data_IF_378849998189
#
_entry.id   IF_378849998189
#
_cell.length_a   1.000
_cell.length_b   1.000
_cell.length_c   1.000
_cell.angle_alpha   90.00
_cell.angle_beta   90.00
_cell.angle_gamma   90.00
#
_symmetry.space_group_name_H-M   'P 1'
#
loop_
_entity.id
_entity.type
_entity.pdbx_description
1 polymer ?
#
# COMPACT_ATOMS: atom_id res chain seq x y z
N UNK A 1 -20.50 20.02 -12.96
CA UNK A 1 -20.57 20.26 -10.99
C UNK A 1 -20.56 19.23 -10.01
N UNK A 2 -19.46 20.18 -9.11
CA UNK A 2 -19.14 18.84 -8.16
C UNK A 2 -19.96 19.23 -6.97
N UNK A 3 -19.98 18.47 -5.91
CA UNK A 3 -20.39 19.00 -4.90
C UNK A 3 -20.29 18.02 -3.46
N UNK A 4 -20.02 18.59 -2.62
CA UNK A 4 -19.69 17.70 -1.46
C UNK A 4 -21.26 16.59 -1.05
N UNK A 5 -20.75 15.63 -1.05
CA UNK A 5 -22.13 14.57 -0.46
C UNK A 5 -22.75 14.92 0.51
N UNK A 6 -22.00 15.03 1.92
CA UNK A 6 -22.78 15.39 3.00
C UNK A 6 -23.43 16.64 3.31
N UNK A 7 -22.96 17.77 2.49
CA UNK A 7 -23.23 18.92 2.78
C UNK A 7 -24.18 19.67 1.50
N UNK A 8 -24.03 18.93 0.59
CA UNK A 8 -24.54 19.60 -0.73
C UNK A 8 -23.52 21.05 -1.41
N UNK A 9 -22.86 21.22 -0.55
CA UNK A 9 -21.90 22.38 -1.14
C UNK A 9 -21.46 22.23 -2.53
N UNK A 10 -21.54 23.35 -3.20
CA UNK A 10 -20.85 23.09 -4.71
C UNK A 10 -19.50 23.70 -4.31
N UNK A 11 -18.37 22.47 -4.53
CA UNK A 11 -17.03 22.83 -4.99
C UNK A 11 -16.16 22.61 -6.35
N UNK A 12 -17.06 22.76 -7.45
CA UNK A 12 -16.58 23.14 -8.52
C UNK A 12 -17.89 23.37 -9.46
N UNK A 13 -18.19 24.32 -10.42
CA UNK A 13 -18.34 24.38 -11.32
C UNK A 13 -18.38 23.76 -12.67
N UNK A 14 -19.30 23.34 -13.58
CA UNK A 14 -19.15 22.73 -15.33
C UNK A 14 -18.38 24.18 -15.94
N UNK A 15 -17.07 23.49 -16.30
CA UNK A 15 -16.37 24.49 -16.94
C UNK A 15 -14.79 25.19 -16.37
N UNK A 16 -14.91 24.46 -14.86
CA UNK A 16 -13.85 25.28 -14.11
C UNK A 16 -12.50 24.34 -14.20
N UNK A 17 -11.85 25.06 -14.16
CA UNK A 17 -10.12 24.40 -14.36
C UNK A 17 -9.88 24.53 -13.06
N UNK A 18 -9.46 22.48 -12.84
CA UNK A 18 -8.99 22.20 -11.47
C UNK A 18 -7.64 22.47 -11.39
N UNK A 19 -7.08 22.77 -10.24
CA UNK A 19 -5.72 23.11 -9.76
C UNK A 19 -5.92 21.91 -8.76
N UNK A 20 -4.50 21.35 -8.67
CA UNK A 20 -3.43 20.35 -7.89
C UNK A 20 -4.64 20.65 -6.34
N UNK A 21 -4.37 21.75 -5.65
CA UNK A 21 -5.59 21.88 -4.34
C UNK A 21 -7.10 21.35 -4.40
N UNK A 22 -7.66 21.97 -5.40
CA UNK A 22 -8.88 21.99 -5.58
C UNK A 22 -9.39 20.52 -5.91
N UNK A 23 -8.75 19.87 -6.53
CA UNK A 23 -8.75 18.51 -6.68
C UNK A 23 -8.40 17.26 -5.45
N UNK A 24 -7.73 17.85 -4.52
CA UNK A 24 -7.55 17.49 -3.06
C UNK A 24 -8.54 17.88 -2.35
N UNK A 25 -9.32 18.98 -2.33
CA UNK A 25 -10.19 19.23 -1.70
C UNK A 25 -11.45 18.30 -2.10
N UNK A 26 -11.43 17.92 -3.30
CA UNK A 26 -12.94 17.33 -3.72
C UNK A 26 -12.46 16.10 -3.29
N UNK A 27 -11.54 15.38 -3.57
CA UNK A 27 -10.72 13.73 -2.97
C UNK A 27 -11.48 14.11 -1.51
N UNK A 28 -10.77 15.08 -0.66
CA UNK A 28 -10.89 15.19 1.28
C UNK A 28 -12.44 15.36 1.20
N UNK A 29 -13.37 15.97 0.22
CA UNK A 29 -15.19 16.00 0.35
C UNK A 29 -15.71 14.53 -0.13
N UNK A 30 -14.92 13.15 -0.33
CA UNK A 30 -15.14 12.10 -0.37
C UNK A 30 -16.22 12.07 -1.37
N UNK A 31 -16.14 12.66 -2.38
CA UNK A 31 -16.19 12.62 -4.33
C UNK A 31 -15.23 11.61 -4.37
N UNK A 32 -16.03 10.91 -4.90
CA UNK A 32 -15.05 9.35 -5.59
C UNK A 32 -15.58 9.64 -7.39
N UNK A 33 -16.27 9.69 -7.69
CA UNK A 33 -16.37 10.20 -9.07
C UNK A 33 -16.37 11.39 -9.77
N UNK A 34 -16.20 11.56 -10.84
CA UNK A 34 -15.94 13.26 -11.67
C UNK A 34 -15.86 13.11 -13.28
N UNK A 35 -16.60 13.84 -13.74
CA UNK A 35 -16.26 14.03 -15.31
C UNK A 35 -15.08 15.39 -15.88
N UNK A 36 -14.25 14.85 -16.46
CA UNK A 36 -13.50 15.54 -16.58
C UNK A 36 -13.07 16.17 -18.58
N UNK A 37 -13.59 17.36 -19.24
CA UNK A 37 -13.11 17.69 -20.14
C UNK A 37 -11.45 17.93 -20.28
N UNK A 38 -10.94 16.79 -21.24
CA UNK A 38 -9.33 16.76 -21.68
C UNK A 38 -9.17 16.69 -22.94
N UNK A 39 -8.51 17.65 -23.43
CA UNK A 39 -7.55 17.58 -24.95
C UNK A 39 -6.53 16.47 -24.62
N UNK A 40 -6.74 15.93 -25.55
CA UNK A 40 -6.30 14.65 -25.73
C UNK A 40 -5.51 14.21 -27.19
N UNK A 41 -4.42 14.13 -27.88
CA UNK A 41 -3.58 13.67 -29.15
C UNK A 41 -4.66 12.51 -29.93
N UNK A 42 -5.42 12.37 -30.65
CA UNK A 42 -6.11 11.99 -31.15
C UNK A 42 -4.48 11.09 -32.94
N UNK A 43 -4.78 10.41 -32.94
CA UNK A 43 -3.36 9.87 -34.04
C UNK A 43 -4.58 9.53 -35.48
N UNK A 44 -4.38 10.16 -36.16
CA UNK A 44 -5.31 9.86 -37.80
C UNK A 44 -4.51 9.43 -38.71
N UNK A 45 -4.60 8.44 -39.80
CA UNK A 45 -4.31 8.52 -41.07
C UNK A 45 -5.15 9.88 -41.96
N UNK A 46 -4.02 10.11 -42.59
CA UNK A 46 -4.23 11.20 -43.37
C UNK A 46 -4.31 10.87 -45.14
N UNK A 47 -5.16 11.62 -45.90
CA UNK A 47 -5.55 11.16 -46.99
C UNK A 47 -4.00 11.17 -47.62
N UNK A 48 -2.57 11.07 -47.43
CA UNK A 48 -1.83 11.24 -47.92
C UNK A 48 -0.78 9.19 -47.18
N UNK A 49 -1.60 8.73 -46.34
CA UNK A 49 -1.08 7.66 -45.64
C UNK A 49 -0.05 7.92 -44.75
N UNK A 50 0.03 9.23 -44.02
CA UNK A 50 0.78 9.56 -43.52
C UNK A 50 -0.02 9.83 -42.09
N UNK A 51 0.51 9.17 -40.69
CA UNK A 51 0.21 9.47 -39.79
C UNK A 51 0.18 10.56 -38.93
N UNK A 52 -0.94 12.06 -38.91
CA UNK A 52 -1.19 12.81 -38.16
C UNK A 52 -1.97 13.00 -36.77
N UNK A 53 -1.65 14.03 -36.43
CA UNK A 53 -1.92 14.38 -34.79
C UNK A 53 -3.08 15.25 -35.12
N UNK A 54 -4.10 15.39 -34.12
CA UNK A 54 -5.06 16.13 -33.99
C UNK A 54 -5.41 16.30 -32.23
N UNK A 55 -5.87 17.24 -32.00
CA UNK A 55 -6.40 17.51 -30.96
C UNK A 55 -7.64 17.10 -30.61
N UNK A 56 -8.36 16.68 -29.37
CA UNK A 56 -9.71 16.33 -29.36
C UNK A 56 -10.01 16.47 -28.13
N UNK A 57 -11.47 17.69 -27.76
CA UNK A 57 -11.84 17.42 -26.32
C UNK A 57 -12.16 15.77 -26.21
N UNK A 58 -12.59 15.42 -25.23
CA UNK A 58 -13.13 14.02 -24.07
C UNK A 58 -13.09 14.29 -23.37
N UNK A 59 -14.75 14.05 -22.76
CA UNK A 59 -14.93 14.02 -21.68
C UNK A 59 -14.44 12.23 -20.62
N UNK A 60 -14.15 12.64 -19.97
CA UNK A 60 -13.07 11.44 -19.20
C UNK A 60 -13.68 11.03 -17.62
N UNK A 61 -14.59 10.12 -17.17
CA UNK A 61 -14.60 9.55 -16.49
C UNK A 61 -13.83 9.04 -15.25
N UNK A 62 -13.36 9.86 -14.37
CA UNK A 62 -12.48 9.59 -13.15
C UNK A 62 -13.11 9.28 -11.65
N UNK A 63 -12.29 7.79 -11.85
CA UNK A 63 -13.22 7.14 -10.76
C UNK A 63 -11.98 7.18 -9.74
N UNK A 64 -12.23 7.40 -8.15
CA UNK A 64 -11.23 7.07 -6.84
C UNK A 64 -11.55 5.84 -5.85
N UNK A 65 -10.97 5.91 -4.92
CA UNK A 65 -11.33 4.44 -3.96
C UNK A 65 -11.98 5.44 -2.85
N UNK A 66 -12.76 6.27 -2.73
CA UNK A 66 -13.38 7.25 -2.10
C UNK A 66 -12.93 7.03 -0.56
N UNK A 67 -11.33 6.94 -0.41
CA UNK A 67 -10.66 6.89 0.81
C UNK A 67 -10.37 8.21 1.19
N UNK A 68 -10.61 8.83 2.66
CA UNK A 68 -10.70 10.37 3.09
C UNK A 68 -9.38 10.48 4.02
N UNK A 69 -8.76 11.41 4.19
CA UNK A 69 -8.30 11.92 5.49
C UNK A 69 -9.25 11.91 6.66
N UNK A 70 -9.72 11.03 7.85
CA UNK A 70 -9.99 11.37 9.15
C UNK A 70 -10.48 12.46 9.96
N UNK A 71 -9.06 13.27 10.19
CA UNK A 71 -8.75 14.71 10.68
C UNK A 71 -9.75 15.25 10.45
N UNK A 72 -10.13 15.56 8.79
CA UNK A 72 -11.22 16.61 8.71
C UNK A 72 -12.60 16.40 9.12
N UNK A 73 -13.02 15.16 9.78
CA UNK A 73 -14.25 15.34 9.78
C UNK A 73 -14.47 14.73 11.15
N UNK A 74 -13.56 14.67 12.10
CA UNK A 74 -13.41 14.84 13.69
C UNK A 74 -12.88 15.29 14.29
N UNK A 75 -13.25 16.14 15.74
CA UNK A 75 -12.43 16.96 16.54
C UNK A 75 -11.78 15.85 17.38
N UNK A 76 -11.25 14.67 17.41
CA UNK A 76 -10.76 14.56 18.59
C UNK A 76 -9.15 13.78 17.87
N UNK A 77 -8.31 13.35 18.81
CA UNK A 77 -6.40 12.94 17.82
C UNK A 77 -7.37 11.71 17.25
N UNK A 78 -7.34 11.14 16.41
CA UNK A 78 -7.16 9.76 15.66
C UNK A 78 -6.22 8.82 15.74
N UNK A 79 -4.96 9.39 16.22
CA UNK A 79 -3.79 8.90 16.33
C UNK A 79 -3.47 7.96 17.67
N UNK A 80 -4.82 8.72 18.63
CA UNK A 80 -4.93 7.81 20.05
C UNK A 80 -5.53 6.27 19.55
N UNK A 81 -6.28 6.29 18.40
CA UNK A 81 -7.11 4.69 17.81
C UNK A 81 -6.31 4.44 17.34
N UNK A 82 -5.18 4.93 16.66
CA UNK A 82 -4.19 4.02 15.81
C UNK A 82 -4.68 4.15 14.34
N UNK A 83 -4.83 5.02 13.74
CA UNK A 83 -5.95 5.72 12.88
C UNK A 83 -5.00 6.50 12.39
N UNK A 84 -3.74 5.84 11.26
CA UNK A 84 -2.89 6.67 11.15
C UNK A 84 -2.86 6.68 9.32
N UNK A 85 -4.14 6.24 8.80
CA UNK A 85 -4.14 6.10 7.39
C UNK A 85 -5.49 6.57 7.05
N UNK A 86 -5.43 6.68 5.10
CA UNK A 86 -7.05 7.14 4.96
C UNK A 86 -7.71 5.96 5.40
N UNK A 87 -9.33 6.74 5.82
CA UNK A 87 -10.69 5.99 5.66
C UNK A 87 -11.35 5.62 4.68
N UNK A 88 -12.26 4.55 4.87
CA UNK A 88 -13.25 4.38 3.78
C UNK A 88 -14.69 5.53 4.01
N UNK A 89 -14.20 6.85 2.98
CA UNK A 89 -16.00 7.56 3.48
C UNK A 89 -17.17 7.08 3.39
N UNK A 90 -17.40 6.07 2.79
CA UNK A 90 -18.55 5.24 2.68
C UNK A 90 -19.06 4.79 4.17
N UNK A 91 -18.14 4.18 4.89
CA UNK A 91 -18.41 3.71 6.08
C UNK A 91 -18.20 4.96 7.04
N UNK A 92 -17.40 5.81 6.43
CA UNK A 92 -17.77 6.94 7.44
C UNK A 92 -19.26 7.93 7.71
N UNK A 93 -19.31 7.57 6.78
CA UNK A 93 -20.77 8.72 5.91
C UNK A 93 -21.85 8.19 6.83
N UNK A 94 -21.70 6.62 7.28
CA UNK A 94 -22.62 5.54 7.96
C UNK A 94 -22.74 6.20 9.13
N UNK A 95 -21.36 6.41 9.75
CA UNK A 95 -21.00 6.54 11.43
C UNK A 95 -21.43 7.99 11.35
N UNK A 96 -21.28 8.84 10.62
CA UNK A 96 -21.48 10.05 10.95
C UNK A 96 -23.40 10.20 11.12
N UNK A 97 -23.53 9.43 9.81
CA UNK A 97 -25.22 9.88 9.84
C UNK A 97 -26.29 8.84 11.48
N UNK A 98 -25.17 7.85 11.36
CA UNK A 98 -26.03 7.30 13.03
C UNK A 98 -25.69 8.03 13.76
N UNK A 99 -24.90 8.61 14.44
CA UNK A 99 -24.56 8.96 15.56
C UNK A 99 -24.69 10.44 16.02
N UNK A 100 -25.15 10.53 16.91
CA UNK A 100 -26.18 11.58 17.69
C UNK A 100 -24.94 12.69 18.16
N UNK A 101 -24.33 11.92 18.84
CA UNK A 101 -23.26 12.83 19.82
C UNK A 101 -21.57 12.52 19.02
N UNK A 102 -20.87 13.74 20.13
CA UNK A 102 -19.47 13.56 19.50
C UNK A 102 -18.34 12.59 20.24
N UNK A 103 -19.18 12.02 21.65
CA UNK A 103 -18.99 10.75 22.20
C UNK A 103 -19.36 9.38 21.57
N UNK A 104 -20.41 9.34 21.21
CA UNK A 104 -21.10 7.96 20.11
C UNK A 104 -20.14 8.17 18.63
N UNK A 105 -19.91 9.00 18.10
CA UNK A 105 -19.19 8.81 16.74
C UNK A 105 -17.59 8.43 17.44
N UNK A 106 -17.05 8.96 18.37
CA UNK A 106 -15.95 8.53 18.82
C UNK A 106 -15.80 6.77 19.41
N UNK A 107 -17.04 6.25 19.63
CA UNK A 107 -16.88 4.60 20.09
C UNK A 107 -17.03 4.03 19.17
N UNK A 108 -18.28 4.59 18.01
CA UNK A 108 -18.42 3.71 16.65
C UNK A 108 -17.69 3.99 15.67
N UNK A 109 -15.96 5.08 16.08
CA UNK A 109 -15.50 5.09 15.40
C UNK A 109 -13.91 4.10 15.66
N UNK A 110 -13.95 3.94 16.89
CA UNK A 110 -13.32 3.26 17.64
C UNK A 110 -13.69 1.57 17.38
N UNK A 111 -14.59 1.07 17.72
CA UNK A 111 -15.36 -0.18 17.21
C UNK A 111 -15.18 -0.54 15.39
N UNK A 112 -15.28 0.24 14.90
CA UNK A 112 -15.74 -0.24 13.56
C UNK A 112 -14.35 0.33 12.62
N UNK A 113 -13.35 0.54 13.52
CA UNK A 113 -11.92 0.96 13.01
C UNK A 113 -11.31 0.62 12.27
N UNK A 114 -11.59 -1.15 12.31
CA UNK A 114 -11.06 -2.72 11.12
C UNK A 114 -11.98 -2.25 9.60
N UNK A 115 -13.09 -1.88 9.68
CA UNK A 115 -13.88 -1.58 8.65
C UNK A 115 -13.54 -0.31 7.85
N UNK A 116 -13.21 1.07 8.54
CA UNK A 116 -12.82 2.20 8.26
C UNK A 116 -11.46 2.12 7.60
N UNK A 117 -10.44 1.18 8.13
CA UNK A 117 -9.13 1.16 7.42
C UNK A 117 -8.87 -0.44 6.89
N UNK A 118 -9.84 -0.81 5.97
CA UNK A 118 -9.89 -1.98 5.23
C UNK A 118 -8.33 -2.54 4.82
N UNK A 119 -7.76 -3.53 5.36
CA UNK A 119 -6.07 -3.75 5.24
C UNK A 119 -6.16 -4.60 4.36
N UNK A 120 -7.08 -5.01 3.25
CA UNK A 120 -7.25 -5.87 2.22
C UNK A 120 -7.91 -5.03 0.74
N UNK A 121 -7.30 -5.46 -0.38
CA UNK A 121 -7.78 -5.04 -1.72
C UNK A 121 -8.96 -5.19 -1.59
N UNK A 122 -10.00 -3.99 -1.75
CA UNK A 122 -11.22 -3.81 -2.21
C UNK A 122 -11.88 -3.25 -3.07
N UNK A 123 -12.92 -3.60 -3.29
CA UNK A 123 -13.73 -3.14 -5.39
C UNK A 123 -13.44 -2.08 -5.33
N UNK A 124 -13.68 -1.38 -4.68
CA UNK A 124 -13.41 0.46 -5.09
C UNK A 124 -12.07 0.78 -5.34
N UNK A 125 -11.47 0.37 -4.65
CA UNK A 125 -9.74 -0.16 -5.25
C UNK A 125 -9.14 -0.39 -6.64
N UNK A 126 -10.04 -1.65 -7.08
CA UNK A 126 -10.20 -2.23 -8.02
C UNK A 126 -10.38 -1.53 -9.51
N UNK A 127 -11.69 -0.62 -9.05
CA UNK A 127 -12.16 0.43 -10.06
C UNK A 127 -11.43 1.90 -9.95
N UNK A 128 -10.84 2.22 -9.26
CA UNK A 128 -10.18 3.04 -9.23
C UNK A 128 -8.82 2.69 -9.87
N UNK A 129 -8.05 1.51 -9.68
CA UNK A 129 -6.98 1.42 -10.60
C UNK A 129 -7.67 1.11 -12.46
N UNK A 130 -8.39 0.27 -12.37
CA UNK A 130 -8.99 0.47 -13.77
C UNK A 130 -9.01 1.89 -14.60
N UNK A 131 -9.75 2.50 -13.75
CA UNK A 131 -9.93 3.69 -14.02
C UNK A 131 -8.77 4.70 -14.67
N UNK A 132 -7.62 5.02 -13.62
CA UNK A 132 -6.54 5.58 -13.16
C UNK A 132 -5.58 5.04 -14.63
N UNK A 133 -5.43 3.85 -14.88
CA UNK A 133 -4.88 3.32 -16.16
C UNK A 133 -5.71 3.18 -17.54
N UNK A 134 -6.92 3.66 -17.69
CA UNK A 134 -7.45 3.84 -18.47
C UNK A 134 -7.16 5.82 -18.64
N UNK A 135 -7.40 6.21 -17.84
CA UNK A 135 -6.73 7.36 -18.05
C UNK A 135 -5.82 8.35 -18.41
N UNK A 136 -4.74 7.46 -17.72
CA UNK A 136 -3.47 7.74 -18.35
C UNK A 136 -3.10 7.83 -19.86
N UNK A 137 -4.03 6.55 -20.44
CA UNK A 137 -4.07 6.35 -21.77
C UNK A 137 -4.99 7.40 -22.64
N UNK A 138 -5.47 8.40 -21.98
CA UNK A 138 -6.26 9.81 -22.75
C UNK A 138 -5.13 10.77 -22.12
N UNK A 139 -3.69 10.78 -21.20
CA UNK A 139 -3.34 11.75 -20.62
C UNK A 139 -3.79 12.42 -19.46
N UNK A 140 -4.62 11.87 -18.67
CA UNK A 140 -5.17 12.52 -17.62
C UNK A 140 -4.67 11.23 -16.46
N UNK A 141 -3.17 11.91 -15.50
CA UNK A 141 -2.42 11.61 -14.71
C UNK A 141 -1.12 11.43 -15.27
N UNK A 142 -0.37 11.29 -14.03
CA UNK A 142 1.56 10.67 -14.41
C UNK A 142 1.92 9.25 -14.33
N UNK A 143 2.98 8.72 -14.80
CA UNK A 143 3.54 7.67 -14.63
C UNK A 143 4.66 7.83 -13.57
N UNK A 144 4.14 6.75 -12.45
CA UNK A 144 5.55 7.07 -11.53
C UNK A 144 6.79 6.59 -12.00
N UNK A 145 7.89 6.91 -11.74
CA UNK A 145 9.47 6.40 -11.81
C UNK A 145 9.49 4.97 -11.19
N UNK A 146 9.76 4.53 -11.59
CA UNK A 146 9.84 2.93 -10.90
C UNK A 146 11.47 3.18 -9.95
N UNK A 147 12.15 3.58 -10.66
CA UNK A 147 13.61 3.66 -10.03
C UNK A 147 13.72 5.05 -8.71
N UNK A 148 12.48 5.72 -8.65
CA UNK A 148 12.62 6.68 -7.50
C UNK A 148 12.14 5.85 -6.05
N UNK A 149 13.08 6.24 -5.16
CA UNK A 149 13.22 5.60 -4.10
C UNK A 149 11.62 5.75 -3.13
N UNK A 150 10.95 6.49 -3.41
CA UNK A 150 9.42 6.79 -3.10
C UNK A 150 8.51 5.83 -3.14
N UNK A 151 9.04 5.18 -4.57
CA UNK A 151 8.31 4.09 -5.52
C UNK A 151 8.99 2.38 -4.90
N UNK A 152 9.80 3.02 -4.28
CA UNK A 152 10.93 1.74 -4.11
C UNK A 152 11.73 1.28 -2.85
N UNK A 153 10.50 0.51 -1.78
CA UNK A 153 10.86 0.43 -0.25
C UNK A 153 12.08 -0.15 -0.10
N UNK A 154 13.24 0.03 0.12
CA UNK A 154 13.87 -0.49 1.15
C UNK A 154 13.56 -1.33 2.68
N UNK A 155 13.64 -2.69 2.80
CA UNK A 155 13.73 -3.28 3.47
C UNK A 155 14.83 -3.46 4.43
N UNK A 156 14.79 -3.53 5.70
CA UNK A 156 15.45 -2.99 6.73
C UNK A 156 15.94 -4.09 7.21
N UNK A 157 17.07 -4.84 7.56
CA UNK A 157 17.78 -5.57 8.56
C UNK A 157 16.46 -6.44 9.75
N UNK A 158 15.74 -5.65 10.49
CA UNK A 158 14.42 -6.16 11.13
C UNK A 158 13.48 -6.89 10.41
N UNK A 159 12.96 -6.39 9.31
CA UNK A 159 12.19 -6.97 8.38
C UNK A 159 12.55 -8.19 8.23
N UNK A 160 13.74 -8.02 7.41
CA UNK A 160 14.44 -9.26 6.59
C UNK A 160 14.64 -10.57 8.02
N UNK A 161 15.14 -10.24 8.87
CA UNK A 161 14.65 -11.24 10.33
C UNK A 161 13.75 -11.68 9.95
N UNK A 162 12.85 -10.72 10.41
CA UNK A 162 11.35 -11.21 11.14
C UNK A 162 10.53 -12.49 9.80
N UNK A 163 10.87 -11.83 8.48
CA UNK A 163 10.33 -12.73 7.68
C UNK A 163 11.33 -14.01 7.73
N UNK A 164 12.83 -14.67 8.15
CA UNK A 164 13.11 -15.61 8.65
C UNK A 164 12.70 -16.17 10.00
N UNK A 165 12.50 -15.46 11.07
CA UNK A 165 11.80 -16.18 11.91
C UNK A 165 10.72 -16.69 11.70
N UNK A 166 9.46 -16.11 10.83
CA UNK A 166 8.12 -16.59 10.29
C UNK A 166 8.53 -17.88 9.71
N UNK A 167 9.70 -18.16 8.60
CA UNK A 167 9.66 -19.14 7.83
C UNK A 167 10.33 -20.31 9.21
N UNK A 168 10.61 -19.88 10.36
CA UNK A 168 11.52 -20.91 11.17
C UNK A 168 9.94 -21.13 11.90
N UNK A 169 9.26 -20.66 12.37
CA UNK A 169 7.90 -21.18 13.05
C UNK A 169 7.09 -22.00 12.03
N UNK A 170 7.08 -21.17 10.99
CA UNK A 170 5.70 -22.32 10.16
C UNK A 170 6.56 -24.02 10.35
N UNK A 171 7.55 -23.79 9.73
CA UNK A 171 8.28 -25.35 10.14
C UNK A 171 8.52 -25.70 10.97
N UNK A 172 8.56 -24.60 12.09
CA UNK A 172 8.11 -25.71 14.02
C UNK A 172 7.27 -26.15 14.04
N UNK A 173 6.14 -25.11 13.47
CA UNK A 173 4.29 -25.35 14.03
C UNK A 173 4.19 -27.13 12.91
N UNK A 174 4.79 -27.00 11.60
CA UNK A 174 4.41 -28.37 11.16
C UNK A 174 4.97 -29.69 11.82
N UNK A 175 6.61 -29.53 12.25
CA UNK A 175 6.91 -30.64 13.30
C UNK A 175 6.52 -30.49 14.28
N UNK A 176 5.84 -29.87 14.96
CA UNK A 176 4.79 -29.99 16.10
C UNK A 176 3.66 -31.11 15.80
N UNK A 177 2.73 -30.75 14.99
CA UNK A 177 1.68 -30.95 14.53
C UNK A 177 1.89 -32.71 14.36
N UNK A 178 3.27 -32.92 13.38
CA UNK A 178 2.98 -34.20 12.88
C UNK A 178 3.44 -34.80 13.98
N UNK A 179 4.33 -33.92 15.42
CA UNK A 179 5.07 -35.00 16.51
C UNK A 179 3.31 -35.16 17.37
N UNK A 180 2.62 -34.49 17.54
CA UNK A 180 1.09 -35.02 18.25
C UNK A 180 0.54 -35.63 17.81
N UNK A 181 0.48 -35.72 16.37
CA UNK A 181 -0.30 -36.92 15.42
C UNK A 181 0.02 -38.19 15.82
N UNK A 182 1.82 -38.02 15.91
CA UNK A 182 2.22 -39.55 15.81
C UNK A 182 2.27 -39.98 17.80
N UNK A 183 2.30 -38.98 18.51
CA UNK A 183 2.41 -39.64 20.09
C UNK A 183 0.64 -39.48 20.76
N UNK A 184 0.02 -38.62 19.86
CA UNK A 184 -1.31 -38.81 20.53
C UNK A 184 -1.97 -40.59 20.41
N UNK A 185 -1.21 -41.28 20.10
CA UNK A 185 -2.05 -42.88 20.07
C UNK A 185 -0.88 -43.65 20.79
N UNK A 186 -0.17 -42.99 21.57
CA UNK A 186 0.88 -43.79 22.61
C UNK A 186 0.99 -43.10 23.61
N UNK A 187 0.86 -42.11 24.08
CA UNK A 187 1.06 -41.32 25.63
C UNK A 187 -0.48 -40.61 26.12
N UNK A 188 -0.59 -40.81 27.66
CA UNK A 188 -2.16 -40.10 28.03
C UNK A 188 -1.85 -38.15 28.37
N UNK A 189 -0.20 -37.98 28.59
CA UNK A 189 0.55 -37.13 28.92
C UNK A 189 1.36 -36.46 28.04
N UNK A 190 0.94 -35.54 26.59
CA UNK A 190 2.02 -34.87 26.09
C UNK A 190 2.14 -33.44 26.76
N UNK A 191 3.72 -33.28 26.94
CA UNK A 191 3.78 -31.72 27.47
C UNK A 191 4.82 -30.83 26.37
N UNK A 192 4.33 -29.85 26.51
CA UNK A 192 4.32 -28.77 25.40
C UNK A 192 6.15 -28.87 25.21
N UNK A 193 6.95 -29.27 26.08
CA UNK A 193 8.43 -29.33 26.31
C UNK A 193 8.89 -30.77 25.23
N UNK A 194 7.98 -31.99 25.22
CA UNK A 194 8.60 -32.90 24.61
C UNK A 194 7.96 -32.41 22.77
N UNK A 195 7.11 -31.22 22.66
CA UNK A 195 6.69 -31.47 21.08
C UNK A 195 7.67 -30.16 20.44
N UNK A 196 7.67 -29.28 21.19
CA UNK A 196 8.59 -27.92 20.54
C UNK A 196 9.90 -28.37 20.64
N UNK A 197 10.58 -27.94 19.32
CA UNK A 197 11.77 -28.02 18.72
C UNK A 197 12.37 -26.69 18.11
N UNK A 198 13.37 -26.07 19.04
CA UNK A 198 13.88 -24.91 18.35
C UNK A 198 14.93 -24.40 17.11
N UNK A 199 15.40 -25.94 16.62
CA UNK A 199 16.23 -26.42 15.59
C UNK A 199 15.69 -25.69 14.44
N UNK A 200 14.24 -25.74 13.90
CA UNK A 200 13.99 -25.53 12.63
C UNK A 200 14.50 -24.34 12.38
N UNK A 201 13.75 -23.06 13.80
CA UNK A 201 14.09 -21.53 13.57
C UNK A 201 15.69 -21.23 13.52
N UNK A 202 16.64 -21.80 14.02
CA UNK A 202 17.61 -21.40 14.28
C UNK A 202 18.73 -21.79 13.15
N UNK A 203 17.94 -23.50 12.49
CA UNK A 203 18.35 -23.18 10.60
C UNK A 203 17.57 -22.23 10.00
N UNK A 204 16.77 -21.50 9.92
CA UNK A 204 16.59 -20.35 9.34
C UNK A 204 17.25 -19.24 9.94
N UNK A 205 17.91 -18.90 10.74
CA UNK A 205 18.24 -18.26 11.16
C UNK A 205 19.79 -18.06 10.42
N UNK A 206 20.85 -19.46 10.66
CA UNK A 206 21.90 -19.62 10.24
C UNK A 206 21.90 -19.46 8.27
N UNK A 207 20.67 -20.38 7.73
CA UNK A 207 20.68 -19.87 6.44
C UNK A 207 20.45 -18.56 6.28
N UNK A 208 20.20 -18.00 6.57
CA UNK A 208 19.88 -16.15 6.55
C UNK A 208 21.42 -15.76 6.15
N UNK A 209 22.36 -15.99 7.41
CA UNK A 209 23.59 -15.18 7.65
C UNK A 209 24.79 -15.69 6.63
N UNK A 210 24.31 -17.50 6.59
CA UNK A 210 25.59 -18.28 6.10
C UNK A 210 25.23 -18.33 4.25
N UNK A 211 24.04 -17.95 3.80
CA UNK A 211 23.78 -17.93 2.25
C UNK A 211 22.97 -17.10 1.46
N UNK A 212 22.30 -16.01 2.42
CA UNK A 212 21.77 -15.31 1.67
C UNK A 212 22.85 -14.10 1.25
N UNK A 213 22.39 -13.60 -0.53
CA UNK A 213 23.08 -13.01 -1.25
C UNK A 213 23.32 -11.14 -0.28
N UNK A 214 22.18 -10.86 0.41
CA UNK A 214 22.04 -10.13 1.24
C UNK A 214 22.67 -9.86 2.96
N UNK A 215 23.50 -10.88 3.31
CA UNK A 215 24.13 -11.25 4.14
C UNK A 215 25.42 -11.43 3.64
N UNK A 216 26.41 -10.37 3.39
CA UNK A 216 28.11 -10.12 3.17
C UNK A 216 28.41 -9.94 4.40
N UNK A 217 30.15 -10.39 4.08
CA UNK A 217 31.28 -10.28 5.18
C UNK A 217 31.62 -8.38 4.99
N UNK A 218 31.96 -7.40 5.94
CA UNK A 218 32.25 -6.47 5.97
C UNK A 218 33.79 -6.22 5.38
N UNK A 219 33.98 -5.62 4.28
CA UNK A 219 35.35 -5.10 3.74
C UNK A 219 35.74 -4.66 5.03
N UNK A 220 37.04 -4.92 5.52
CA UNK A 220 38.01 -4.27 6.61
C UNK A 220 39.28 -4.13 5.89
N UNK A 221 39.74 -4.57 4.67
CA UNK A 221 41.22 -4.55 3.95
C UNK A 221 41.62 -2.83 4.19
N UNK A 222 40.66 -1.82 3.70
CA UNK A 222 40.77 -0.89 3.76
C UNK A 222 39.83 -0.07 4.41
N UNK A 223 40.73 1.38 4.92
CA UNK A 223 39.47 1.93 5.93
C UNK A 223 38.38 2.55 5.09
N UNK A 224 39.12 3.21 3.72
CA UNK A 224 37.83 3.35 2.64
C UNK A 224 36.78 2.77 2.34
N UNK A 225 37.03 1.68 1.95
CA UNK A 225 36.78 0.72 1.43
C UNK A 225 35.51 0.03 2.79
N UNK A 226 35.59 -0.11 3.75
CA UNK A 226 35.10 -0.29 4.79
C UNK A 226 33.83 1.04 5.27
N UNK A 227 34.27 2.60 5.19
CA UNK A 227 33.33 3.45 4.97
C UNK A 227 32.34 3.64 4.08
N UNK A 228 32.49 2.99 2.32
CA UNK A 228 32.11 2.79 1.50
C UNK A 228 31.16 1.89 1.72
N UNK A 229 31.21 0.47 2.43
CA UNK A 229 30.50 -0.50 2.42
C UNK A 229 29.49 -0.27 4.18
N UNK A 230 29.65 0.49 4.73
CA UNK A 230 28.84 1.15 5.64
C UNK A 230 27.99 1.74 5.32
N UNK A 231 27.97 2.89 4.32
CA UNK A 231 27.27 3.88 3.49
C UNK A 231 26.48 3.21 2.31
N UNK A 232 26.78 1.59 1.96
CA UNK A 232 25.86 1.42 1.56
C UNK A 232 24.36 1.22 1.72
N UNK A 233 23.91 1.84 0.81
CA UNK A 233 22.15 1.56 1.20
C UNK A 233 21.27 0.39 0.72
N UNK A 234 21.71 -0.17 -0.40
CA UNK A 234 21.12 -1.29 -1.24
C UNK A 234 22.54 -2.05 -1.60
N UNK A 235 21.89 -3.58 -1.54
CA UNK A 235 23.09 -4.63 -2.15
C UNK A 235 22.91 -4.68 -3.58
N UNK A 236 22.33 -4.35 -4.32
CA UNK A 236 21.85 -3.76 -5.87
C UNK A 236 23.33 -2.59 -6.40
N UNK A 237 24.28 -3.53 -7.27
CA UNK A 237 25.32 -2.44 -7.79
C UNK A 237 26.81 -3.12 -7.92
N UNK A 238 27.83 -1.71 -7.95
CA UNK A 238 29.06 -2.35 -8.01
C UNK A 238 29.44 -3.03 -6.46
N UNK A 239 30.73 -4.22 -6.67
CA UNK A 239 30.43 -4.96 -5.25
C UNK A 239 29.38 -5.83 -4.80
N UNK A 240 27.90 -5.68 -5.21
CA UNK A 240 27.20 -6.47 -4.64
C UNK A 240 26.11 -7.43 -5.74
N UNK A 241 24.82 -7.19 -5.66
CA UNK A 241 23.80 -8.23 -6.58
C UNK A 241 23.64 -7.74 -7.83
N UNK A 242 23.70 -8.30 -9.17
CA UNK A 242 23.36 -7.87 -10.62
C UNK A 242 21.53 -7.94 -9.98
N UNK A 243 21.19 -7.00 -11.17
CA UNK A 243 19.59 -6.89 -11.11
C UNK A 243 18.88 -8.19 -11.76
N UNK A 244 19.65 -8.97 -11.84
CA UNK A 244 18.94 -10.31 -12.79
C UNK A 244 18.66 -11.40 -11.07
N UNK A 245 19.85 -11.09 -10.19
CA UNK A 245 20.20 -11.64 -8.47
C UNK A 245 18.59 -11.16 -7.37
N UNK A 246 18.62 -9.77 -7.71
CA UNK A 246 17.89 -9.38 -6.31
C UNK A 246 16.34 -9.20 -7.05
#
# INVERSE_FOLDING_TARGET
>A
PVAKELTGELLADAGDRLSFEKAMEIEQAGVYEAYLNVETKEYYTNEQNETAIRMVEKEVKVIGNGMVDLSGYVDFDVLEYGINEKVSFKVLKEILESSADAQELEEQVKKRADELVPKHIILDDIYATISYFCNLCEGVGTVDDIDHLGNRRIRSVGELLQNQFRIGFSRMERVIRERMNIQAQDMDVITPQALVNIRPITAAIKEFFGSSPLSQFMDQTNPLAELTHKRRLSALGPGGLSRDRA
#
